data_IF_793723884237
#
_entry.id   IF_793723884237
#
_cell.length_a   1.000
_cell.length_b   1.000
_cell.length_c   1.000
_cell.angle_alpha   90.00
_cell.angle_beta   90.00
_cell.angle_gamma   90.00
#
_symmetry.space_group_name_H-M   'P 1'
#
loop_
_entity.id
_entity.type
_entity.pdbx_description
1 polymer ?
#
# COMPACT_ATOMS: atom_id res chain seq x y z
N UNK A 1 6.54 7.39 8.94
CA UNK A 1 4.86 7.18 7.63
C UNK A 1 3.91 6.34 7.57
N UNK A 2 2.77 6.78 8.10
CA UNK A 2 1.94 5.93 8.24
C UNK A 2 1.51 5.01 6.80
N UNK A 3 0.97 3.95 7.02
CA UNK A 3 0.80 2.95 5.85
C UNK A 3 -0.56 3.55 5.07
N UNK A 4 -1.37 4.40 5.35
CA UNK A 4 -2.71 5.04 4.78
C UNK A 4 -1.84 6.47 3.97
N UNK A 5 -0.85 6.69 4.41
CA UNK A 5 -0.17 7.77 3.63
C UNK A 5 1.15 7.08 2.43
N UNK A 6 1.45 6.43 2.93
CA UNK A 6 2.23 5.23 1.74
C UNK A 6 1.19 5.08 0.68
N UNK A 7 -0.13 4.34 1.00
CA UNK A 7 -0.81 3.88 -0.09
C UNK A 7 -1.43 5.14 -0.95
N UNK A 8 -1.64 6.25 -0.19
CA UNK A 8 -2.02 7.57 -0.75
C UNK A 8 -1.08 8.01 -1.91
N UNK A 9 0.43 8.20 -1.53
CA UNK A 9 1.42 8.16 -1.93
C UNK A 9 1.30 7.63 -3.51
N UNK A 10 1.35 5.91 -3.55
CA UNK A 10 1.16 5.20 -4.83
C UNK A 10 0.08 5.46 -5.82
N UNK A 11 -1.58 5.82 -4.83
CA UNK A 11 -2.41 6.27 -5.67
C UNK A 11 -1.96 7.61 -6.51
N UNK A 12 -1.65 8.67 -5.79
CA UNK A 12 -1.10 10.07 -6.47
C UNK A 12 -0.47 9.51 -8.06
N UNK A 13 0.35 8.52 -7.64
CA UNK A 13 1.35 8.09 -9.08
C UNK A 13 0.73 7.12 -10.10
N UNK A 14 -0.64 7.35 -9.87
CA UNK A 14 -1.71 6.65 -10.77
C UNK A 14 -1.77 5.06 -10.86
N UNK A 15 -2.10 4.74 -9.52
CA UNK A 15 -2.00 2.77 -9.12
C UNK A 15 -3.72 3.36 -8.54
N UNK A 16 -4.35 2.41 -9.62
CA UNK A 16 -6.14 2.58 -9.35
C UNK A 16 -6.26 1.34 -8.52
N UNK A 17 -5.66 0.30 -8.78
CA UNK A 17 -6.34 -0.95 -8.09
C UNK A 17 -5.65 -1.44 -7.27
N UNK A 18 -5.57 -2.07 -5.83
CA UNK A 18 -5.05 -2.80 -4.97
C UNK A 18 -4.12 -3.45 -5.09
N UNK A 19 -3.94 -3.75 -6.54
CA UNK A 19 -2.44 -4.80 -7.11
C UNK A 19 -1.40 -3.98 -7.52
N UNK A 20 -1.95 -2.90 -8.14
CA UNK A 20 -0.54 -1.74 -8.31
C UNK A 20 -0.89 -1.15 -7.26
N UNK A 21 -1.52 -0.93 -6.21
CA UNK A 21 -0.66 0.03 -5.25
C UNK A 21 0.23 -0.89 -4.35
N UNK A 22 -0.16 -2.42 -4.59
CA UNK A 22 0.72 -3.22 -3.62
C UNK A 22 1.93 -3.35 -4.64
N UNK A 23 2.01 -3.73 -5.61
CA UNK A 23 2.89 -3.39 -6.66
C UNK A 23 4.15 -2.27 -6.23
N UNK A 24 3.23 -0.71 -6.49
CA UNK A 24 3.99 0.17 -5.95
C UNK A 24 4.72 0.49 -4.88
N UNK A 25 4.30 -0.19 -4.23
CA UNK A 25 4.78 0.05 -2.51
C UNK A 25 5.90 -0.97 -2.47
N UNK A 26 5.83 -2.18 -3.09
CA UNK A 26 6.76 -2.83 -3.03
C UNK A 26 8.06 -2.63 -4.24
N UNK A 27 7.98 -1.95 -5.26
CA UNK A 27 8.92 -1.15 -5.84
C UNK A 27 9.54 -0.10 -5.46
N UNK A 28 8.82 0.47 -4.78
CA UNK A 28 9.30 1.61 -3.60
C UNK A 28 9.76 1.54 -2.59
N UNK A 29 10.17 -0.42 -2.62
CA UNK A 29 10.91 -0.08 -1.09
C UNK A 29 10.20 -0.05 0.24
N UNK A 30 8.71 0.35 0.13
CA UNK A 30 7.79 0.45 1.23
C UNK A 30 7.20 -0.79 1.71
N UNK A 31 8.79 -1.17 2.40
CA UNK A 31 7.82 -2.34 4.04
C UNK A 31 6.44 -2.31 5.04
N UNK A 32 6.09 -3.34 4.72
CA UNK A 32 4.85 -3.33 5.87
C UNK A 32 5.33 -3.29 7.28
N UNK A 33 4.62 -2.65 7.98
CA UNK A 33 5.20 -2.86 9.53
C UNK A 33 5.63 -4.10 10.09
N UNK A 34 5.47 -5.16 9.51
CA UNK A 34 5.95 -6.85 10.13
C UNK A 34 7.14 -7.06 9.00
N UNK A 35 7.60 -6.17 8.08
CA UNK A 35 8.91 -6.67 7.05
C UNK A 35 8.66 -7.29 6.01
N UNK A 36 7.24 -7.25 5.36
CA UNK A 36 7.21 -8.62 4.47
C UNK A 36 6.73 -7.44 3.07
N UNK A 37 6.47 -8.05 1.95
CA UNK A 37 6.40 -7.38 1.00
C UNK A 37 4.55 -7.10 0.81
N UNK A 38 4.12 -6.04 0.26
CA UNK A 38 2.85 -5.72 0.03
C UNK A 38 2.00 -6.72 -0.74
N UNK A 39 0.90 -6.89 -0.38
CA UNK A 39 0.05 -7.68 -1.09
C UNK A 39 -0.86 -6.32 -1.17
N UNK A 40 -2.00 -7.43 -2.01
CA UNK A 40 -3.48 -6.65 -2.34
C UNK A 40 -4.43 -6.74 -1.61
N UNK A 41 -4.60 -7.83 -0.24
CA UNK A 41 -5.34 -8.13 0.46
C UNK A 41 -4.64 -6.81 1.56
N UNK A 42 -3.12 -6.69 2.02
CA UNK A 42 -2.73 -6.18 3.29
C UNK A 42 -3.09 -4.53 2.88
N UNK A 43 -3.22 -4.31 1.74
CA UNK A 43 -3.96 -2.90 1.10
C UNK A 43 -5.18 -2.51 1.10
N UNK A 44 -6.02 -3.65 1.02
CA UNK A 44 -7.51 -3.66 1.54
C UNK A 44 -7.74 -3.08 2.91
N UNK A 45 -6.95 -4.49 4.09
CA UNK A 45 -7.16 -4.42 5.75
C UNK A 45 -7.23 -3.25 5.91
N UNK A 46 -5.77 -2.21 5.45
CA UNK A 46 -5.37 -1.02 5.87
C UNK A 46 -6.07 -0.05 5.67
N UNK A 47 -6.80 0.25 4.66
CA UNK A 47 -8.07 0.59 4.19
C UNK A 47 -9.33 0.54 4.82
N UNK A 48 -9.64 -0.44 4.98
CA UNK A 48 -10.64 -0.79 5.70
C UNK A 48 -10.47 -0.49 7.67
N UNK A 49 -8.92 -0.79 7.71
CA UNK A 49 -8.97 -0.51 9.35
C UNK A 49 -9.02 0.80 9.71
N UNK A 50 -9.12 1.54 8.52
CA UNK A 50 -8.38 3.53 8.46
C UNK A 50 -9.65 3.49 8.51
N UNK A 51 -11.11 3.24 8.86
CA UNK A 51 -12.29 4.01 8.84
C UNK A 51 -12.70 4.28 10.27
#
# INVERSE_FOLDING_TARGET
MTHKSAIAYVRASGASSFRQIAAGLNQRGIQTAQGGTWTAMQVKWVLERAR
#
